data_IF_260201080426
#
_entry.id   IF_260201080426
#
_cell.length_a   1.000
_cell.length_b   1.000
_cell.length_c   1.000
_cell.angle_alpha   90.00
_cell.angle_beta   90.00
_cell.angle_gamma   90.00
#
_symmetry.space_group_name_H-M   'P 1'
#
loop_
_entity.id
_entity.type
_entity.pdbx_description
1 polymer ?
#
# COMPACT_ATOMS: atom_id res chain seq x y z
N UNK A 1 5.58 6.31 -12.81
CA UNK A 1 4.64 7.24 -12.33
C UNK A 1 5.74 7.80 -10.67
N UNK A 2 5.52 9.50 -10.38
CA UNK A 2 6.86 9.78 -9.28
C UNK A 2 5.86 9.87 -7.89
N UNK A 3 6.09 9.07 -7.11
CA UNK A 3 5.35 8.92 -5.93
C UNK A 3 4.87 10.52 -5.61
N UNK A 4 5.25 11.84 -5.95
CA UNK A 4 4.48 13.05 -5.90
C UNK A 4 3.01 12.88 -6.85
N UNK A 5 3.10 12.08 -7.70
CA UNK A 5 1.70 11.85 -8.32
C UNK A 5 1.28 10.96 -7.43
N UNK A 6 1.54 10.24 -7.26
CA UNK A 6 0.96 8.49 -6.23
C UNK A 6 0.38 9.38 -4.96
N UNK A 7 1.22 10.05 -4.76
CA UNK A 7 0.58 10.85 -3.47
C UNK A 7 -0.36 11.82 -3.73
N UNK A 8 -0.66 12.37 -4.80
CA UNK A 8 -2.30 13.63 -5.46
C UNK A 8 -2.90 12.30 -5.66
N UNK A 9 -2.74 11.14 -6.51
CA UNK A 9 -3.71 10.55 -6.41
C UNK A 9 -4.80 9.81 -5.59
N UNK A 10 -3.82 9.39 -4.41
CA UNK A 10 -4.18 8.39 -3.23
C UNK A 10 -4.92 9.76 -2.20
N UNK A 11 -4.32 11.13 -2.45
CA UNK A 11 -5.12 11.75 -1.58
C UNK A 11 -6.20 12.32 -2.32
N UNK A 12 -6.57 12.12 -3.70
CA UNK A 12 -7.80 12.42 -3.87
C UNK A 12 -8.80 11.73 -3.74
N UNK A 13 -8.60 10.10 -3.83
CA UNK A 13 -9.17 9.14 -3.69
C UNK A 13 -10.02 8.94 -1.95
N UNK A 14 -9.01 9.58 -1.72
CA UNK A 14 -9.32 9.79 -0.15
C UNK A 14 -10.24 10.21 0.18
N UNK A 15 -9.71 11.61 -0.26
CA UNK A 15 -11.02 12.77 -0.03
C UNK A 15 -12.16 12.52 -0.50
N UNK A 16 -12.44 12.09 -1.99
CA UNK A 16 -13.38 11.27 -2.46
C UNK A 16 -13.46 9.98 -3.41
N UNK A 17 -14.22 9.24 -2.41
CA UNK A 17 -13.92 7.66 -2.88
C UNK A 17 -14.41 7.66 -4.66
N UNK A 18 -15.71 8.44 -5.39
CA UNK A 18 -15.49 8.44 -6.59
C UNK A 18 -13.97 9.11 -7.68
N UNK A 19 -13.23 9.39 -7.29
CA UNK A 19 -12.56 9.61 -8.27
C UNK A 19 -11.41 8.14 -8.37
N UNK A 20 -11.66 7.11 -7.82
CA UNK A 20 -11.36 5.60 -8.51
C UNK A 20 -11.93 5.28 -9.58
N UNK A 21 -13.23 5.99 -9.90
CA UNK A 21 -13.37 5.61 -11.39
C UNK A 21 -13.19 6.43 -12.07
N UNK A 22 -12.74 7.56 -11.63
CA UNK A 22 -12.27 8.89 -12.93
C UNK A 22 -11.01 7.99 -13.28
N UNK A 23 -9.92 7.81 -11.95
CA UNK A 23 -8.41 7.43 -12.53
C UNK A 23 -8.35 5.77 -12.82
N UNK A 24 -9.26 5.35 -12.63
CA UNK A 24 -9.53 3.69 -12.95
C UNK A 24 -8.40 2.80 -11.76
N UNK A 25 -8.86 1.47 -11.91
CA UNK A 25 -8.47 0.92 -10.47
C UNK A 25 -7.35 0.58 -10.96
N UNK A 26 -6.70 0.44 -12.33
CA UNK A 26 -5.14 -0.05 -12.58
C UNK A 26 -4.53 1.45 -11.64
N UNK A 27 -4.58 2.27 -12.32
CA UNK A 27 -3.86 3.71 -11.99
C UNK A 27 -3.70 4.14 -10.19
N UNK A 28 -5.37 3.82 -9.67
CA UNK A 28 -5.07 3.96 -7.96
C UNK A 28 -4.48 2.51 -7.89
N UNK A 29 -4.43 1.29 -8.11
CA UNK A 29 -3.35 0.26 -7.85
C UNK A 29 -2.29 0.26 -7.76
N UNK A 30 -1.64 0.77 -9.19
CA UNK A 30 -0.35 1.67 -9.30
C UNK A 30 0.00 2.86 -8.24
N UNK A 31 -0.60 3.45 -7.77
CA UNK A 31 -0.30 4.63 -6.91
C UNK A 31 0.20 3.97 -5.30
N UNK A 32 -1.13 3.47 -5.17
CA UNK A 32 -1.31 2.80 -3.99
C UNK A 32 -0.14 1.74 -3.79
N UNK A 33 0.71 1.40 -4.51
CA UNK A 33 1.68 0.39 -4.39
C UNK A 33 2.82 0.84 -4.26
N UNK A 34 3.17 2.09 -4.96
CA UNK A 34 4.45 3.19 -4.78
C UNK A 34 3.92 3.93 -3.36
N UNK A 35 2.97 4.32 -2.74
CA UNK A 35 2.78 5.08 -1.17
C UNK A 35 3.04 3.72 -0.36
N UNK A 36 3.28 3.03 -0.38
CA UNK A 36 2.60 1.15 0.26
C UNK A 36 4.41 1.07 0.36
N UNK A 37 5.06 1.34 -0.91
CA UNK A 37 6.42 1.16 -0.57
C UNK A 37 7.40 1.36 0.23
N UNK A 38 6.65 3.11 -0.54
CA UNK A 38 7.37 4.59 0.50
C UNK A 38 7.45 4.26 1.90
N UNK A 39 6.26 3.85 2.29
CA UNK A 39 5.98 3.94 3.87
C UNK A 39 6.51 3.00 4.24
N UNK A 40 6.52 1.65 3.74
CA UNK A 40 7.08 0.57 4.44
C UNK A 40 8.34 0.81 4.81
N UNK A 41 9.36 1.52 4.01
CA UNK A 41 10.53 1.96 4.03
C UNK A 41 10.91 2.78 5.80
N UNK A 42 9.74 3.66 6.27
CA UNK A 42 10.35 4.68 7.13
C UNK A 42 8.98 3.81 8.80
N UNK A 43 7.83 3.14 7.73
CA UNK A 43 7.32 2.86 9.29
C UNK A 43 7.27 0.88 9.27
N UNK A 44 7.61 0.06 10.34
CA UNK A 44 7.70 -1.06 10.65
C UNK A 44 6.11 -1.57 10.27
N UNK A 45 5.30 -0.95 11.17
CA UNK A 45 3.78 -1.68 10.98
C UNK A 45 3.57 -1.50 9.57
N UNK A 46 3.71 -0.67 8.78
CA UNK A 46 2.97 -0.59 7.19
C UNK A 46 3.91 -1.67 6.48
N UNK A 47 5.25 -2.10 7.03
CA UNK A 47 6.00 -3.20 6.24
C UNK A 47 5.33 -4.46 6.49
N UNK A 48 5.03 -4.62 7.64
CA UNK A 48 4.75 -5.65 8.48
C UNK A 48 3.07 -6.43 7.55
N UNK A 49 1.89 -4.96 7.37
CA UNK A 49 1.02 -5.24 6.72
C UNK A 49 1.01 -5.44 5.34
N UNK A 50 2.47 -4.74 4.90
CA UNK A 50 2.79 -5.01 3.03
C UNK A 50 3.12 -6.57 2.93
N UNK A 51 4.10 -7.35 3.70
CA UNK A 51 3.97 -8.23 3.77
C UNK A 51 2.83 -9.55 3.67
N UNK A 52 1.65 -9.22 4.90
CA UNK A 52 0.73 -9.87 4.30
C UNK A 52 -0.55 -9.67 2.65
N UNK A 53 0.22 -8.78 2.48
CA UNK A 53 -0.33 -8.07 1.16
C UNK A 53 0.42 -8.99 0.07
N UNK A 54 1.71 -9.28 0.52
CA UNK A 54 2.81 -9.84 -1.07
C UNK A 54 2.11 -11.12 -0.64
N UNK A 55 2.33 -11.90 -1.73
CA UNK A 55 2.50 -12.71 -2.32
C UNK A 55 3.13 -13.99 -1.64
N UNK A 56 3.94 -13.78 -0.91
CA UNK A 56 5.00 -14.66 -0.63
C UNK A 56 4.46 -15.01 0.81
N UNK A 57 3.85 -16.49 1.36
CA UNK A 57 3.34 -17.40 2.18
C UNK A 57 3.96 -17.27 3.42
N UNK A 58 5.37 -17.56 3.26
CA UNK A 58 6.26 -17.85 4.25
C UNK A 58 6.58 -16.88 4.95
N UNK A 59 6.91 -15.38 4.45
CA UNK A 59 7.18 -14.26 5.32
C UNK A 59 6.18 -13.34 6.13
N UNK A 60 5.04 -14.07 5.28
CA UNK A 60 3.14 -13.61 6.03
C UNK A 60 3.48 -14.28 7.94
N UNK A 61 3.54 -15.44 7.34
CA UNK A 61 3.41 -16.36 8.68
C UNK A 61 4.55 -15.96 9.89
N UNK A 62 5.51 -15.49 9.31
CA UNK A 62 6.82 -14.77 10.30
C UNK A 62 6.79 -13.83 10.87
N UNK A 63 6.01 -13.00 10.08
CA UNK A 63 5.12 -11.97 11.09
C UNK A 63 4.27 -12.37 11.84
N UNK A 64 3.25 -13.34 11.98
CA UNK A 64 1.91 -13.72 12.45
C UNK A 64 2.65 -14.58 13.67
N UNK A 65 3.69 -14.82 13.87
CA UNK A 65 4.26 -15.77 15.26
C UNK A 65 5.00 -14.75 15.78
N UNK A 66 5.44 -14.00 15.08
CA UNK A 66 6.05 -12.36 16.08
C UNK A 66 4.92 -12.16 16.85
N UNK A 67 3.56 -11.87 16.11
CA UNK A 67 2.35 -10.84 17.28
C UNK A 67 1.67 -11.87 17.64
N UNK A 68 1.44 -13.02 17.75
CA UNK A 68 1.20 -14.35 18.51
C UNK A 68 1.84 -13.90 19.89
N UNK A 69 3.19 -14.10 19.76
CA UNK A 69 4.31 -14.19 21.17
C UNK A 69 3.93 -13.00 21.91
#
# INVERSE_FOLDING_TARGET
>A
MKLRQARKIMKNVRMHPAMHWVYGSGRVGKANMICIHHYARVNPVIKKWNIFTEKDPLSAIRVLNEIIK
#
